data_IF_246642852473
#
_entry.id   IF_246642852473
#
_cell.length_a   1.000
_cell.length_b   1.000
_cell.length_c   1.000
_cell.angle_alpha   90.00
_cell.angle_beta   90.00
_cell.angle_gamma   90.00
#
_symmetry.space_group_name_H-M   'P 1'
#
loop_
_entity.id
_entity.type
_entity.pdbx_description
1 polymer ?
#
# COMPACT_ATOMS: atom_id res chain seq x y z
N UNK A 1 -21.05 4.14 -15.38
CA UNK A 1 -19.49 4.61 -15.46
C UNK A 1 -19.97 5.20 -14.27
N UNK A 2 -18.62 5.08 -13.20
CA UNK A 2 -18.76 6.16 -12.23
C UNK A 2 -17.33 6.76 -12.25
N UNK A 3 -17.88 8.13 -11.34
CA UNK A 3 -17.03 9.27 -11.75
C UNK A 3 -15.71 8.76 -10.56
N UNK A 4 -14.50 8.73 -10.31
CA UNK A 4 -13.24 8.10 -10.20
C UNK A 4 -12.57 9.85 -10.04
N UNK A 5 -11.88 10.28 -8.11
CA UNK A 5 -11.32 11.25 -8.04
C UNK A 5 -9.90 10.25 -7.38
N UNK A 6 -8.90 10.42 -7.69
CA UNK A 6 -7.86 9.69 -7.50
C UNK A 6 -6.91 10.91 -7.18
N UNK A 7 -6.61 10.65 -6.23
CA UNK A 7 -5.00 11.08 -5.06
C UNK A 7 -3.98 10.19 -5.16
N UNK A 8 -2.85 11.23 -5.37
CA UNK A 8 -1.33 10.38 -5.47
C UNK A 8 -1.25 9.51 -7.09
N UNK A 9 -2.05 9.82 -8.36
CA UNK A 9 -2.22 9.12 -9.32
C UNK A 9 -0.75 8.95 -9.93
N UNK A 10 0.04 9.76 -9.49
CA UNK A 10 1.96 9.52 -10.33
C UNK A 10 2.46 9.03 -9.25
N UNK A 11 2.23 8.50 -8.43
CA UNK A 11 2.86 7.74 -7.75
C UNK A 11 2.85 6.44 -7.88
N UNK A 12 3.57 5.22 -7.59
CA UNK A 12 4.08 3.82 -7.74
C UNK A 12 2.24 2.73 -8.36
N UNK A 13 1.81 3.12 -6.91
CA UNK A 13 0.23 2.74 -7.25
C UNK A 13 -0.78 3.31 -7.94
N UNK A 14 -0.92 4.44 -8.30
CA UNK A 14 -1.44 5.45 -8.88
C UNK A 14 -1.26 4.90 -10.64
N UNK A 15 -0.05 5.06 -10.56
CA UNK A 15 0.40 4.70 -12.40
C UNK A 15 -0.51 3.17 -12.65
N UNK A 16 0.04 1.86 -11.47
CA UNK A 16 -0.78 0.83 -12.12
C UNK A 16 -2.02 1.08 -12.11
N UNK A 17 -2.76 1.78 -10.98
CA UNK A 17 -4.59 1.99 -11.17
C UNK A 17 -5.22 2.08 -12.13
N UNK A 18 -4.70 3.67 -12.40
CA UNK A 18 -5.13 4.66 -13.88
C UNK A 18 -5.57 3.92 -15.03
N UNK A 19 -4.64 3.33 -15.55
CA UNK A 19 -4.77 2.37 -16.47
C UNK A 19 -5.86 1.14 -16.38
N UNK A 20 -6.15 0.56 -15.07
CA UNK A 20 -6.72 -0.30 -15.04
C UNK A 20 -7.85 0.08 -14.83
N UNK A 21 -8.54 1.30 -14.31
CA UNK A 21 -9.91 2.34 -14.22
C UNK A 21 -10.12 2.55 -15.64
N UNK A 22 -9.30 3.18 -16.63
CA UNK A 22 -10.01 3.72 -17.50
C UNK A 22 -10.56 2.20 -18.40
N UNK A 23 -9.64 1.14 -18.24
CA UNK A 23 -10.26 -0.40 -18.85
C UNK A 23 -11.12 -0.67 -18.65
N UNK A 24 -11.93 -0.19 -17.00
CA UNK A 24 -13.07 -0.78 -16.49
C UNK A 24 -14.30 0.75 -17.08
N UNK A 25 -14.25 1.52 -18.02
CA UNK A 25 -14.83 2.54 -18.27
C UNK A 25 -15.32 3.49 -17.27
N UNK A 26 -14.29 3.29 -16.13
CA UNK A 26 -14.69 4.48 -15.17
C UNK A 26 -14.11 6.13 -15.91
N UNK A 27 -14.85 7.32 -15.61
CA UNK A 27 -14.45 8.22 -15.49
C UNK A 27 -13.34 8.85 -14.49
N UNK A 28 -12.13 9.49 -14.96
CA UNK A 28 -10.95 9.86 -13.95
C UNK A 28 -10.76 10.88 -13.80
N UNK A 29 -10.51 11.66 -12.96
CA UNK A 29 -10.37 13.02 -12.42
C UNK A 29 -8.67 12.73 -11.55
N UNK A 30 -7.67 12.81 -11.68
CA UNK A 30 -6.94 12.63 -11.25
C UNK A 30 -5.58 14.23 -10.51
N UNK A 31 -5.75 13.92 -8.58
CA UNK A 31 -4.73 14.70 -8.53
C UNK A 31 -3.49 14.24 -8.17
N UNK A 32 -2.56 15.26 -8.43
CA UNK A 32 -1.34 15.06 -8.76
C UNK A 32 -0.66 16.04 -7.87
N UNK A 33 0.92 15.92 -7.10
CA UNK A 33 1.30 17.40 -6.46
C UNK A 33 1.89 18.41 -6.82
N UNK A 34 1.50 18.65 -8.74
CA UNK A 34 1.29 19.75 -9.15
C UNK A 34 -0.05 20.34 -9.24
N UNK A 35 -1.12 19.60 -8.86
CA UNK A 35 -2.29 19.77 -8.75
C UNK A 35 -2.63 20.56 -7.48
N UNK A 36 -1.96 20.59 -6.54
CA UNK A 36 -1.61 21.16 -4.88
C UNK A 36 -1.22 20.55 -4.19
N UNK A 37 -1.06 20.31 -2.82
CA UNK A 37 -0.77 19.85 -1.34
C UNK A 37 -2.42 19.20 -0.91
N UNK A 38 -2.38 18.21 -1.00
CA UNK A 38 -3.91 17.53 -0.33
C UNK A 38 -4.14 17.69 1.13
N UNK A 39 -3.20 18.46 1.61
CA UNK A 39 -3.52 19.05 3.11
C UNK A 39 -3.63 20.75 3.39
N UNK A 40 -4.14 20.96 2.21
CA UNK A 40 -4.43 22.32 1.36
C UNK A 40 -6.01 22.43 1.38
N UNK A 41 -7.04 22.79 1.91
CA UNK A 41 -8.08 22.74 1.58
C UNK A 41 -8.84 23.26 -0.21
N UNK A 42 -7.84 24.68 0.10
CA UNK A 42 -7.92 24.80 -1.37
C UNK A 42 -7.83 24.39 -2.69
N UNK A 43 -6.74 23.20 -2.67
CA UNK A 43 -6.73 22.38 -3.33
C UNK A 43 -8.39 21.31 -3.92
N UNK A 44 -9.12 21.13 -3.06
CA UNK A 44 -10.18 20.32 -2.96
C UNK A 44 -11.06 20.60 -3.71
N UNK A 45 -11.52 22.34 -3.53
CA UNK A 45 -12.70 23.32 -3.80
C UNK A 45 -11.65 23.37 -5.72
N UNK A 46 -11.63 23.05 -6.09
CA UNK A 46 -11.88 23.03 -7.94
C UNK A 46 -12.35 21.92 -7.94
N UNK A 47 -12.55 20.30 -7.44
CA UNK A 47 -12.98 19.42 -8.16
C UNK A 47 -14.52 19.34 -8.08
N UNK A 48 -15.08 19.10 -9.11
CA UNK A 48 -16.43 18.89 -8.94
C UNK A 48 -16.63 17.15 -8.27
N UNK A 49 -17.91 17.25 -7.92
CA UNK A 49 -18.56 15.89 -7.16
C UNK A 49 -18.51 14.46 -8.01
N UNK A 50 -17.92 13.79 -7.46
CA UNK A 50 -17.59 12.50 -7.78
C UNK A 50 -18.48 11.59 -6.98
N UNK A 51 -18.35 10.05 -7.53
CA UNK A 51 -19.08 9.19 -6.70
C UNK A 51 -18.26 8.09 -5.82
N UNK A 52 -16.97 8.81 -6.07
CA UNK A 52 -15.76 7.70 -5.30
C UNK A 52 -14.56 8.19 -5.12
N UNK A 53 -13.76 8.45 -4.44
CA UNK A 53 -12.55 9.14 -4.19
C UNK A 53 -11.86 7.91 -3.65
N UNK A 54 -10.65 7.60 -4.53
CA UNK A 54 -9.62 6.95 -4.19
C UNK A 54 -8.26 7.70 -3.50
N UNK A 55 -8.36 7.41 -2.56
CA UNK A 55 -7.14 8.38 -2.23
C UNK A 55 -6.05 7.34 -1.35
N UNK A 56 -4.98 7.70 -2.28
CA UNK A 56 -3.52 6.96 -2.61
C UNK A 56 -2.68 8.25 -2.05
N UNK A 57 -2.62 9.39 -2.49
CA UNK A 57 -1.71 10.23 -1.69
C UNK A 57 -1.07 10.05 -0.37
N UNK A 58 0.07 10.20 -0.14
CA UNK A 58 0.98 10.12 0.84
C UNK A 58 1.76 9.76 0.85
N UNK A 59 2.96 9.94 2.12
CA UNK A 59 4.37 9.93 2.19
C UNK A 59 4.99 8.37 2.84
N UNK A 60 5.57 7.53 2.40
CA UNK A 60 5.91 6.12 2.59
C UNK A 60 6.53 5.72 3.11
N UNK A 61 8.09 6.29 2.85
CA UNK A 61 9.34 5.70 3.20
C UNK A 61 9.04 5.85 4.42
N UNK A 62 9.77 4.85 5.18
CA UNK A 62 9.63 5.05 6.83
C UNK A 62 10.64 5.49 7.58
N UNK A 63 11.83 5.43 7.07
CA UNK A 63 13.26 6.08 7.15
C UNK A 63 12.96 7.68 7.43
N UNK A 64 12.43 8.33 5.79
CA UNK A 64 12.27 9.87 5.71
C UNK A 64 11.25 10.62 7.33
N UNK A 65 10.10 9.40 7.79
CA UNK A 65 9.24 9.92 8.74
C UNK A 65 9.80 9.99 9.94
N UNK A 66 10.98 9.72 10.33
CA UNK A 66 12.05 10.11 11.65
C UNK A 66 12.44 11.30 11.43
N UNK A 67 13.06 11.77 10.26
CA UNK A 67 13.75 13.08 9.92
C UNK A 67 12.51 13.96 9.83
N UNK A 68 11.00 13.83 9.29
CA UNK A 68 10.59 14.89 9.13
C UNK A 68 8.84 14.44 9.96
N UNK A 69 8.90 13.84 10.93
CA UNK A 69 7.33 13.18 11.67
C UNK A 69 6.40 14.17 11.12
N UNK A 70 6.71 15.66 11.43
CA UNK A 70 5.48 16.73 11.30
C UNK A 70 4.71 16.42 9.79
N UNK A 71 5.85 16.96 8.21
CA UNK A 71 5.21 16.28 7.29
C UNK A 71 4.39 14.98 7.31
N UNK A 72 4.56 13.91 7.65
CA UNK A 72 4.11 12.78 7.32
C UNK A 72 3.08 13.32 7.36
N UNK A 73 2.58 13.80 9.31
CA UNK A 73 1.59 14.05 9.70
C UNK A 73 0.68 14.93 9.14
N UNK A 74 1.33 15.88 8.62
CA UNK A 74 0.34 16.83 7.38
C UNK A 74 0.18 16.38 6.37
N UNK A 75 0.61 14.99 5.28
CA UNK A 75 0.43 14.70 4.63
C UNK A 75 -0.38 13.37 4.98
N UNK A 76 -0.68 12.43 5.40
CA UNK A 76 -1.24 11.11 5.76
C UNK A 76 -2.40 11.20 6.80
N UNK A 77 -2.13 12.19 7.78
CA UNK A 77 -3.23 12.26 8.76
C UNK A 77 -4.18 13.97 7.77
N UNK A 78 -3.59 15.15 7.91
CA UNK A 78 -4.13 16.54 7.57
C UNK A 78 -4.97 15.92 6.33
N UNK A 79 -4.07 15.57 5.45
CA UNK A 79 -4.48 15.14 3.99
C UNK A 79 -5.67 14.63 3.79
N UNK A 80 -5.85 13.67 5.01
CA UNK A 80 -7.18 12.43 4.97
C UNK A 80 -7.98 12.93 5.56
N UNK A 81 -7.91 13.83 6.70
CA UNK A 81 -8.85 14.96 6.95
C UNK A 81 -9.60 15.79 5.49
N UNK A 82 -8.86 16.36 4.77
CA UNK A 82 -9.57 17.37 3.63
C UNK A 82 -9.93 16.35 2.88
N UNK A 83 -9.47 15.19 2.59
CA UNK A 83 -10.39 13.71 1.90
C UNK A 83 -11.57 13.84 2.27
N UNK A 84 -12.02 12.98 3.36
CA UNK A 84 -13.09 13.21 4.43
C UNK A 84 -14.37 14.47 4.23
N UNK A 85 -13.41 15.41 4.52
CA UNK A 85 -14.20 16.76 4.28
C UNK A 85 -15.12 16.90 2.75
N UNK A 86 -14.17 16.74 1.66
CA UNK A 86 -14.86 16.65 0.32
C UNK A 86 -15.40 15.58 0.07
N UNK A 87 -15.89 14.23 0.78
CA UNK A 87 -16.62 12.89 0.49
C UNK A 87 -17.82 13.44 1.63
N UNK A 88 -17.66 13.91 2.35
CA UNK A 88 -19.01 14.67 3.28
C UNK A 88 -19.83 15.12 2.66
N UNK A 89 -19.09 16.20 1.60
CA UNK A 89 -19.74 17.49 1.11
C UNK A 89 -20.38 17.25 -0.12
N UNK A 90 -19.94 16.23 -0.49
CA UNK A 90 -20.44 15.87 -1.94
C UNK A 90 -20.85 14.48 -2.20
N UNK A 91 -21.20 14.06 -1.00
CA UNK A 91 -21.84 12.60 -1.00
C UNK A 91 -20.73 11.57 -1.90
N UNK A 92 -19.50 11.74 -1.42
CA UNK A 92 -18.60 10.87 -2.29
C UNK A 92 -17.96 9.38 -1.34
N UNK A 93 -17.75 8.04 -1.80
CA UNK A 93 -17.85 7.33 -0.89
C UNK A 93 -15.89 7.64 -0.89
N UNK A 94 -15.23 6.87 0.14
CA UNK A 94 -13.99 6.83 0.08
C UNK A 94 -13.67 5.38 -0.16
N UNK A 95 -12.31 5.39 -0.67
CA UNK A 95 -11.70 4.00 -0.84
C UNK A 95 -10.10 5.00 -0.15
N UNK A 96 -9.58 4.17 1.02
CA UNK A 96 -8.39 5.03 1.63
C UNK A 96 -7.51 4.03 1.48
N UNK A 97 -5.89 3.99 1.51
CA UNK A 97 -5.23 2.86 1.15
C UNK A 97 -3.85 3.74 2.72
N UNK A 98 -4.27 2.56 3.58
CA UNK A 98 -3.59 2.59 4.77
C UNK A 98 -2.06 1.69 4.57
N UNK A 99 -2.03 1.29 5.52
CA UNK A 99 -0.53 0.38 5.86
C UNK A 99 -1.15 -0.82 6.87
N UNK A 100 0.06 -2.22 6.68
CA UNK A 100 -0.58 -3.11 8.03
C UNK A 100 0.48 -2.26 9.34
N UNK A 101 -0.36 -2.28 10.36
CA UNK A 101 -0.04 -1.73 11.25
C UNK A 101 0.00 -2.04 12.84
N UNK A 102 0.57 -3.08 12.23
CA UNK A 102 0.28 -3.94 13.66
C UNK A 102 1.45 -4.62 14.55
N UNK A 103 2.59 -3.82 14.23
CA UNK A 103 3.63 -3.80 15.01
C UNK A 103 4.40 -5.07 15.08
N UNK A 104 4.90 -5.96 16.46
CA UNK A 104 4.81 -7.17 16.56
C UNK A 104 3.70 -7.77 16.85
N UNK A 105 3.21 -8.88 15.59
CA UNK A 105 1.97 -9.58 16.40
C UNK A 105 2.39 -10.76 17.31
N UNK A 106 1.01 -10.86 17.99
CA UNK A 106 0.89 -11.77 19.19
C UNK A 106 0.54 -13.35 18.06
N UNK A 107 0.06 -13.39 17.19
CA UNK A 107 -0.49 -14.28 16.75
C UNK A 107 -0.11 -13.79 14.73
N UNK A 108 0.14 -15.21 14.04
CA UNK A 108 -0.15 -15.25 12.80
C UNK A 108 -0.84 -16.30 12.03
N UNK A 109 -1.94 -16.06 11.12
CA UNK A 109 -2.07 -15.28 10.24
C UNK A 109 -2.64 -13.46 11.07
N UNK A 110 -2.34 -12.58 11.16
CA UNK A 110 -2.83 -10.88 11.36
C UNK A 110 -4.36 -10.88 11.05
N UNK A 111 -5.04 -10.80 11.56
CA UNK A 111 -6.65 -10.51 11.63
C UNK A 111 -6.81 -9.36 11.65
N UNK A 112 -7.63 -8.39 10.76
CA UNK A 112 -8.00 -7.34 10.90
C UNK A 112 -8.61 -6.34 12.29
N UNK A 113 -8.66 -7.47 12.84
CA UNK A 113 -9.11 -6.80 14.45
C UNK A 113 -8.04 -6.57 15.34
N UNK A 114 -6.88 -7.39 14.77
CA UNK A 114 -5.76 -7.23 15.79
C UNK A 114 -5.36 -5.54 15.64
N UNK A 115 -5.30 -4.94 17.10
CA UNK A 115 -4.76 -3.75 17.08
C UNK A 115 -4.00 -2.87 16.36
N UNK A 116 -3.82 -1.74 15.84
CA UNK A 116 -2.88 -1.14 15.01
C UNK A 116 -2.08 -0.58 16.53
N UNK A 117 -0.89 -0.51 16.15
CA UNK A 117 0.40 -0.55 16.89
C UNK A 117 1.17 0.63 16.04
N UNK A 118 1.08 1.98 16.71
CA UNK A 118 2.13 2.74 15.94
C UNK A 118 3.60 2.87 16.25
N UNK A 119 4.56 2.24 15.80
CA UNK A 119 6.09 1.90 16.14
C UNK A 119 7.11 3.22 15.92
N UNK A 120 6.51 3.75 14.69
CA UNK A 120 7.51 5.29 13.79
C UNK A 120 6.28 5.95 13.66
N UNK A 121 6.70 7.51 13.07
CA UNK A 121 5.89 8.12 12.83
C UNK A 121 4.90 8.13 11.61
N UNK A 122 5.64 7.06 10.41
CA UNK A 122 4.56 6.76 9.73
C UNK A 122 3.47 6.04 10.24
N UNK A 123 3.70 5.21 11.02
CA UNK A 123 2.49 4.30 11.26
C UNK A 123 1.42 5.27 12.26
N UNK A 124 2.23 5.85 12.90
CA UNK A 124 1.22 6.81 13.64
C UNK A 124 0.25 7.66 13.27
N UNK A 125 1.11 8.02 12.03
CA UNK A 125 -0.03 9.32 10.99
C UNK A 125 -0.93 8.35 10.29
N UNK A 126 -0.82 7.02 9.96
CA UNK A 126 -1.64 6.21 9.03
C UNK A 126 -2.64 5.99 10.48
N UNK A 127 -2.40 5.55 11.22
CA UNK A 127 -3.14 5.11 12.23
C UNK A 127 -4.10 5.98 12.56
N UNK A 128 -3.95 7.23 12.89
CA UNK A 128 -4.82 8.43 13.05
C UNK A 128 -5.79 8.56 12.42
N UNK A 129 -5.44 8.62 10.33
CA UNK A 129 -5.92 8.63 9.82
C UNK A 129 -7.23 7.65 9.51
N UNK A 130 -7.09 6.15 9.94
CA UNK A 130 -8.05 5.33 10.43
C UNK A 130 -8.91 5.97 11.44
N UNK A 131 -8.57 6.11 12.11
CA UNK A 131 -9.39 6.60 13.40
C UNK A 131 -10.56 7.48 12.98
N UNK A 132 -10.01 9.28 12.47
CA UNK A 132 -10.62 9.98 11.48
C UNK A 132 -11.53 9.05 10.52
N UNK A 133 -10.95 8.51 9.94
CA UNK A 133 -12.01 8.07 9.11
C UNK A 133 -12.69 6.74 9.29
N UNK A 134 -13.09 6.28 10.55
CA UNK A 134 -14.14 5.71 11.17
C UNK A 134 -14.47 6.82 11.79
N UNK A 135 -14.62 7.92 12.71
CA UNK A 135 -15.21 8.72 13.09
C UNK A 135 -15.96 9.43 11.99
N UNK A 136 -15.69 9.84 10.72
CA UNK A 136 -16.18 10.29 9.59
C UNK A 136 -17.89 9.29 9.23
N UNK A 137 -16.98 7.99 9.33
CA UNK A 137 -18.38 7.04 9.07
C UNK A 137 -19.34 6.79 9.72
N UNK A 138 -19.15 7.33 11.39
CA UNK A 138 -19.74 6.84 12.34
C UNK A 138 -20.39 7.94 12.34
N UNK A 139 -20.04 9.16 12.48
CA UNK A 139 -21.16 10.63 12.81
C UNK A 139 -21.18 11.12 11.24
N UNK A 140 -20.73 11.47 10.42
CA UNK A 140 -20.90 11.50 8.90
C UNK A 140 -21.80 10.62 7.83
N UNK A 141 -21.50 9.94 8.28
CA UNK A 141 -22.29 8.59 7.15
C UNK A 141 -21.13 8.56 5.74
N UNK A 142 -19.74 9.04 5.94
CA UNK A 142 -19.02 8.69 5.06
C UNK A 142 -18.77 7.37 4.38
N UNK A 143 -19.42 6.81 3.61
CA UNK A 143 -18.90 4.90 3.43
C UNK A 143 -18.00 5.10 3.03
N UNK A 144 -17.05 4.02 3.66
CA UNK A 144 -15.25 4.17 3.56
C UNK A 144 -14.96 2.61 3.54
N UNK A 145 -13.79 2.63 2.31
CA UNK A 145 -13.01 0.99 2.19
C UNK A 145 -12.00 1.44 2.58
N UNK A 146 -10.85 0.93 3.97
CA UNK A 146 -9.83 0.65 4.17
C UNK A 146 -9.10 -0.39 3.92
N UNK A 147 -7.94 -0.07 3.01
CA UNK A 147 -6.96 -1.35 2.79
C UNK A 147 -6.07 -1.05 3.60
N UNK A 148 -5.56 -2.30 3.93
CA UNK A 148 -4.00 -2.64 5.02
C UNK A 148 -3.24 -3.02 4.24
N UNK A 149 -2.81 -3.13 2.62
CA UNK A 149 -1.88 -3.48 2.22
C UNK A 149 -0.67 -3.83 3.29
N UNK A 150 -0.12 -5.20 2.73
CA UNK A 150 1.04 -5.37 3.45
C UNK A 150 2.29 -5.39 2.41
N UNK A 151 3.22 -6.10 2.33
CA UNK A 151 4.49 -5.42 1.32
C UNK A 151 4.04 -5.42 -0.01
N UNK A 152 3.59 -4.53 -0.66
CA UNK A 152 3.21 -4.20 -2.34
C UNK A 152 4.43 -3.95 -3.00
N UNK A 153 5.17 -4.85 -3.74
CA UNK A 153 5.87 -4.93 -4.79
C UNK A 153 5.60 -4.92 -6.10
N UNK A 154 6.15 -4.50 -7.08
CA UNK A 154 6.03 -4.31 -8.72
C UNK A 154 6.52 -3.47 -9.24
N UNK A 155 6.26 -3.74 -11.08
CA UNK A 155 6.96 -2.36 -11.79
C UNK A 155 6.91 -1.22 -11.71
N UNK A 156 8.06 -0.38 -11.67
CA UNK A 156 7.81 1.03 -11.44
C UNK A 156 7.88 1.27 -10.01
N UNK A 157 8.08 0.41 -9.23
CA UNK A 157 8.49 0.85 -7.29
C UNK A 157 9.99 1.35 -7.47
N UNK A 158 10.11 2.36 -6.16
CA UNK A 158 11.20 2.67 -6.19
C UNK A 158 12.12 2.19 -5.58
N UNK A 159 13.53 1.95 -6.36
CA UNK A 159 14.75 1.30 -5.71
C UNK A 159 15.46 1.25 -4.64
N UNK A 160 14.39 2.32 -3.62
CA UNK A 160 15.17 2.20 -2.08
C UNK A 160 14.28 1.36 -1.50
N UNK A 161 13.51 0.47 -1.74
CA UNK A 161 12.43 -0.72 -1.70
C UNK A 161 13.29 -2.17 -1.84
N UNK A 162 13.42 -2.91 -1.19
CA UNK A 162 13.85 -4.01 -1.04
C UNK A 162 13.72 -4.75 -2.29
N UNK A 163 12.77 -5.49 -2.50
CA UNK A 163 12.66 -6.15 -3.70
C UNK A 163 13.39 -5.72 -4.95
N UNK A 164 12.77 -4.27 -5.60
CA UNK A 164 13.65 -3.51 -6.62
C UNK A 164 15.34 -3.59 -6.28
N UNK A 165 15.60 -3.34 -4.83
CA UNK A 165 16.86 -2.91 -4.95
C UNK A 165 17.72 -4.43 -5.00
N UNK A 166 17.20 -5.70 -4.57
CA UNK A 166 17.82 -7.10 -4.78
C UNK A 166 17.79 -7.35 -6.36
N UNK A 167 16.55 -7.27 -7.81
CA UNK A 167 16.55 -7.22 -8.37
C UNK A 167 17.97 -6.47 -9.45
N UNK A 168 18.25 -5.72 -8.80
CA UNK A 168 18.95 -4.47 -9.55
C UNK A 168 20.41 -5.06 -9.40
N UNK A 169 20.83 -5.67 -8.13
CA UNK A 169 22.23 -6.16 -7.38
C UNK A 169 21.85 -7.49 -8.66
N UNK A 170 20.96 -8.26 -8.72
CA UNK A 170 20.80 -9.34 -9.45
C UNK A 170 21.27 -9.38 -10.63
N UNK A 171 20.96 -8.27 -11.57
CA UNK A 171 21.27 -7.66 -12.90
C UNK A 171 22.67 -7.49 -13.31
N UNK A 172 23.19 -6.07 -12.04
CA UNK A 172 24.56 -5.67 -12.12
C UNK A 172 25.51 -7.02 -11.71
N UNK A 173 25.09 -8.30 -11.36
CA UNK A 173 25.76 -9.46 -11.44
C UNK A 173 27.22 -9.29 -10.30
N UNK A 174 26.91 -8.28 -9.09
CA UNK A 174 27.53 -8.13 -7.88
C UNK A 174 27.23 -8.94 -6.66
N UNK A 175 27.86 -8.45 -5.87
CA UNK A 175 27.48 -9.40 -4.08
C UNK A 175 26.06 -8.77 -3.68
N UNK A 176 25.25 -9.59 -3.78
CA UNK A 176 24.37 -9.44 -3.17
C UNK A 176 24.49 -9.15 -1.35
N UNK A 177 23.94 -7.46 -1.39
CA UNK A 177 24.28 -6.92 0.34
C UNK A 177 23.17 -6.89 0.64
N UNK A 178 23.02 -7.09 2.04
CA UNK A 178 21.35 -6.62 2.87
C UNK A 178 22.06 -6.95 3.96
N UNK A 179 20.84 -5.97 5.00
CA UNK A 179 21.59 -5.98 6.83
C UNK A 179 21.10 -7.50 7.21
N UNK A 180 19.79 -7.80 7.48
CA UNK A 180 19.75 -9.30 7.93
C UNK A 180 18.74 -9.91 6.98
N UNK A 181 18.94 -11.26 6.47
CA UNK A 181 18.45 -12.37 6.25
C UNK A 181 17.28 -13.34 6.62
N UNK A 182 16.96 -12.80 7.73
CA UNK A 182 15.43 -13.55 8.80
C UNK A 182 14.21 -12.97 8.79
N UNK A 183 14.35 -11.53 8.40
CA UNK A 183 12.91 -10.78 8.53
C UNK A 183 11.99 -11.52 7.39
N UNK A 184 10.68 -12.24 7.57
CA UNK A 184 10.13 -12.47 7.23
C UNK A 184 8.72 -11.40 6.74
N UNK A 185 8.16 -11.27 5.35
CA UNK A 185 7.13 -10.27 5.06
C UNK A 185 6.35 -10.88 4.00
N UNK A 186 4.94 -10.66 4.05
CA UNK A 186 3.91 -11.44 3.17
C UNK A 186 4.03 -10.07 2.17
N UNK A 187 4.47 -10.50 0.65
CA UNK A 187 4.60 -9.78 -0.37
C UNK A 187 3.56 -9.77 -1.35
N UNK A 188 2.61 -8.41 -1.57
CA UNK A 188 1.30 -8.63 -2.42
C UNK A 188 2.08 -8.11 -3.55
N UNK A 189 1.81 -8.69 -5.29
CA UNK A 189 1.96 -8.03 -6.19
C UNK A 189 0.81 -6.64 -6.50
N UNK A 190 1.52 -6.04 -7.19
CA UNK A 190 0.88 -4.65 -7.22
C UNK A 190 -0.37 -4.62 -8.13
N UNK A 191 -0.59 -5.49 -8.97
CA UNK A 191 -1.80 -5.59 -9.85
C UNK A 191 -2.97 -6.68 -9.01
N UNK A 192 -2.74 -7.51 -7.80
CA UNK A 192 -3.23 -7.57 -7.13
C UNK A 192 -4.52 -6.74 -5.81
N UNK A 193 -2.95 -5.70 -5.79
CA UNK A 193 -3.96 -4.83 -5.06
C UNK A 193 -4.80 -4.21 -6.03
N UNK A 194 -4.38 -3.38 -6.91
CA UNK A 194 -5.24 -2.69 -7.81
C UNK A 194 -6.29 -3.31 -8.10
N UNK A 195 -6.55 -4.78 -8.35
CA UNK A 195 -7.97 -5.85 -8.62
C UNK A 195 -8.99 -5.50 -6.89
N UNK A 196 -7.90 -5.42 -5.81
CA UNK A 196 -9.00 -5.20 -4.83
C UNK A 196 -9.30 -3.70 -4.44
N UNK A 197 -8.84 -2.73 -4.93
CA UNK A 197 -9.12 -1.31 -5.23
C UNK A 197 -10.28 -1.48 -6.40
N UNK A 198 -10.17 -1.51 -7.57
CA UNK A 198 -11.38 -1.88 -8.85
C UNK A 198 -12.21 -2.44 -7.86
N UNK A 199 -12.48 -3.52 -7.54
CA UNK A 199 -14.03 -4.19 -6.55
C UNK A 199 -14.08 -3.37 -5.60
N UNK A 200 -13.52 -2.18 -4.75
CA UNK A 200 -14.02 -1.31 -4.14
C UNK A 200 -14.61 -0.29 -4.48
N UNK A 201 -14.43 -0.07 -6.08
CA UNK A 201 -15.05 1.17 -6.50
C UNK A 201 -16.11 0.34 -6.62
N UNK A 202 -16.56 -0.63 -7.48
CA UNK A 202 -18.17 -1.14 -7.08
C UNK A 202 -19.41 -1.42 -5.96
N UNK A 203 -18.58 -1.52 -4.85
CA UNK A 203 -18.94 -2.03 -3.71
C UNK A 203 -20.08 -1.33 -3.04
N UNK A 204 -20.82 -1.92 -2.54
CA UNK A 204 -21.98 -0.90 -1.64
C UNK A 204 -21.36 -1.05 0.14
N UNK A 205 -20.81 -1.28 0.73
CA UNK A 205 -20.17 -1.62 1.71
C UNK A 205 -20.23 0.09 2.52
N UNK A 206 -20.38 0.37 3.54
CA UNK A 206 -20.78 1.45 4.19
C UNK A 206 -19.34 1.84 4.88
N UNK A 207 -18.83 0.67 6.12
CA UNK A 207 -17.78 1.23 6.58
C UNK A 207 -16.71 -0.88 6.52
N UNK A 208 -15.76 -0.66 5.69
CA UNK A 208 -14.77 -1.40 6.21
C UNK A 208 -13.39 -1.63 6.32
N UNK A 209 -12.67 -2.47 6.66
CA UNK A 209 -11.41 -2.33 7.15
C UNK A 209 -11.10 -3.85 6.04
N UNK A 210 -9.88 -4.14 5.32
CA UNK A 210 -9.29 -5.20 4.73
C UNK A 210 -8.29 -5.48 4.72
N UNK A 211 -7.32 -6.28 5.22
CA UNK A 211 -5.97 -6.69 4.83
C UNK A 211 -6.02 -7.18 3.83
N UNK A 212 -4.73 -6.32 2.93
CA UNK A 212 -4.38 -7.68 1.38
C UNK A 212 -3.03 -7.67 1.29
N UNK A 213 -3.21 -8.63 1.13
CA UNK A 213 -1.74 -9.63 1.21
C UNK A 213 -1.88 -11.04 0.37
N UNK A 214 -0.93 -12.21 0.69
CA UNK A 214 -0.98 -13.28 0.16
C UNK A 214 -1.42 -14.08 1.00
N UNK A 215 -0.97 -13.98 2.20
CA UNK A 215 -1.53 -14.99 3.23
C UNK A 215 -0.41 -16.26 3.76
N UNK A 216 0.57 -15.96 2.92
CA UNK A 216 2.11 -16.07 2.71
C UNK A 216 3.41 -15.22 3.46
N UNK A 217 4.11 -15.70 4.52
CA UNK A 217 5.11 -14.78 4.48
C UNK A 217 6.81 -15.02 3.88
N UNK A 218 7.60 -14.58 3.72
CA UNK A 218 8.91 -15.30 2.75
C UNK A 218 10.11 -14.03 3.65
N UNK A 219 11.18 -15.06 3.49
CA UNK A 219 12.59 -14.07 4.39
C UNK A 219 12.95 -13.67 3.16
N UNK A 220 13.73 -12.67 3.67
CA UNK A 220 14.89 -11.76 2.61
C UNK A 220 15.87 -13.27 2.25
N UNK A 221 16.55 -14.28 2.75
CA UNK A 221 17.03 -15.29 2.16
C UNK A 221 16.29 -15.85 1.19
N UNK A 222 14.73 -16.48 1.49
CA UNK A 222 13.87 -16.90 0.54
C UNK A 222 13.87 -15.91 -0.77
N UNK A 223 13.72 -14.85 -1.16
CA UNK A 223 13.96 -13.79 -1.76
C UNK A 223 14.97 -13.73 -2.67
N UNK A 224 15.76 -13.91 -2.06
CA UNK A 224 17.39 -13.80 -2.82
C UNK A 224 17.41 -15.01 -3.49
N UNK A 225 16.95 -16.22 -3.12
CA UNK A 225 17.15 -17.44 -3.61
C UNK A 225 16.50 -17.50 -4.62
N UNK A 226 14.86 -17.27 -4.86
CA UNK A 226 14.18 -17.28 -5.68
C UNK A 226 14.47 -16.22 -6.83
N UNK A 227 14.64 -14.97 -6.49
CA UNK A 227 15.09 -14.16 -7.55
C UNK A 227 16.60 -14.55 -8.64
N UNK A 228 17.41 -15.32 -7.37
CA UNK A 228 18.64 -15.96 -8.50
C UNK A 228 18.34 -17.47 -8.73
N UNK A 229 17.28 -17.65 -8.42
CA UNK A 229 16.71 -19.14 -9.48
C UNK A 229 16.08 -18.79 -10.69
N UNK A 230 15.11 -17.56 -10.95
CA UNK A 230 14.34 -17.00 -11.88
C UNK A 230 15.61 -16.34 -12.26
N UNK A 231 16.39 -15.42 -12.55
CA UNK A 231 17.83 -15.34 -13.15
C UNK A 231 19.12 -16.37 -13.61
N UNK A 232 18.60 -17.44 -13.34
CA UNK A 232 19.80 -18.54 -13.34
C UNK A 232 21.60 -18.04 -12.72
N UNK A 233 21.38 -17.41 -11.61
CA UNK A 233 22.16 -16.58 -11.09
C UNK A 233 23.08 -17.53 -9.83
N UNK A 234 24.17 -17.51 -9.05
CA UNK A 234 24.90 -17.56 -7.80
C UNK A 234 25.94 -16.75 -7.60
N UNK A 235 25.46 -15.45 -6.92
CA UNK A 235 25.62 -14.72 -6.72
C UNK A 235 26.47 -14.67 -4.76
N UNK A 236 27.37 -14.51 -4.51
CA UNK A 236 27.28 -14.12 -3.01
C UNK A 236 26.80 -13.44 -1.95
N UNK A 237 25.90 -14.09 -1.68
CA UNK A 237 25.04 -12.80 -0.31
C UNK A 237 26.22 -12.67 0.68
N UNK A 238 25.75 -11.23 0.97
CA UNK A 238 26.60 -10.58 2.44
C UNK A 238 25.76 -10.22 2.85
N UNK A 239 25.34 -10.45 4.23
CA UNK A 239 24.59 -9.95 5.08
C UNK A 239 25.65 -9.17 6.68
N UNK A 240 25.35 -7.93 6.53
CA UNK A 240 25.78 -7.11 7.65
C UNK A 240 25.74 -7.71 9.03
N UNK A 241 24.53 -8.49 9.80
CA UNK A 241 23.44 -8.62 10.44
C UNK A 241 23.21 -7.51 11.42
N UNK A 242 23.07 -6.24 10.78
CA UNK A 242 22.48 -5.07 11.30
C UNK A 242 20.51 -5.27 11.55
N UNK A 243 20.67 -5.55 13.18
CA UNK A 243 18.64 -5.73 13.32
C UNK A 243 18.57 -3.94 13.36
N UNK A 244 17.27 -3.97 12.87
CA UNK A 244 16.61 -2.62 13.28
C UNK A 244 16.13 -2.61 14.50
N UNK A 245 16.07 -0.76 15.35
CA UNK A 245 15.20 -1.46 16.58
C UNK A 245 14.09 -1.61 16.31
N UNK A 246 13.48 -2.86 17.24
CA UNK A 246 12.30 -3.64 17.39
C UNK A 246 11.65 -4.10 15.78
N UNK A 247 12.71 -4.84 15.05
CA UNK A 247 12.45 -5.16 13.93
C UNK A 247 11.36 -6.38 14.17
N UNK A 248 10.16 -5.99 13.03
CA UNK A 248 9.26 -6.77 13.20
C UNK A 248 9.49 -8.14 12.32
N UNK A 249 9.70 -9.62 12.96
CA UNK A 249 10.50 -10.55 12.65
C UNK A 249 9.31 -11.45 11.42
N UNK A 250 8.08 -11.64 11.71
CA UNK A 250 7.24 -12.24 10.64
C UNK A 250 5.61 -11.75 10.41
N UNK A 251 5.73 -11.30 9.42
CA UNK A 251 4.07 -10.46 9.02
C UNK A 251 3.10 -11.33 7.88
N UNK A 252 2.35 -12.08 8.11
CA UNK A 252 1.48 -12.64 7.70
C UNK A 252 -0.25 -11.88 7.57
N UNK A 253 -0.35 -11.97 6.42
CA UNK A 253 -1.88 -10.93 6.23
C UNK A 253 -2.94 -12.36 6.70
N UNK A 254 -4.02 -12.10 7.25
CA UNK A 254 -5.06 -12.96 7.16
C UNK A 254 -6.27 -12.17 5.95
N UNK A 255 -6.67 -12.75 5.10
CA UNK A 255 -7.52 -12.52 4.26
C UNK A 255 -9.00 -12.81 3.76
N UNK A 256 -8.98 -13.94 5.07
CA UNK A 256 -10.50 -14.37 4.91
C UNK A 256 -11.31 -13.17 4.79
N UNK A 257 -11.09 -12.13 5.56
CA UNK A 257 -12.35 -10.57 5.54
C UNK A 257 -12.31 -10.68 4.10
N UNK A 258 -11.23 -10.29 3.40
CA UNK A 258 -11.45 -9.74 2.14
C UNK A 258 -11.58 -10.89 0.95
N UNK A 259 -11.92 -12.27 1.16
CA UNK A 259 -12.10 -13.32 0.36
C UNK A 259 -13.98 -13.02 0.70
N UNK A 260 -13.81 -13.48 1.83
CA UNK A 260 -15.48 -13.63 2.02
C UNK A 260 -16.75 -12.35 2.08
N UNK A 261 -16.09 -10.84 2.12
CA UNK A 261 -16.55 -10.15 2.02
C UNK A 261 -16.43 -8.95 0.47
N UNK A 262 -15.53 -9.14 0.66
CA UNK A 262 -14.69 -8.37 -1.10
C UNK A 262 -15.01 -8.89 -1.97
N UNK A 263 -15.00 -10.17 -1.48
CA UNK A 263 -15.20 -11.78 -2.83
C UNK A 263 -13.24 -11.57 -3.52
N UNK A 264 -12.43 -10.48 -2.98
CA UNK A 264 -11.15 -10.97 -3.13
C UNK A 264 -10.35 -11.57 -3.37
N UNK A 265 -8.90 -12.50 -3.88
CA UNK A 265 -8.05 -13.18 -3.32
C UNK A 265 -6.98 -12.87 -4.17
N UNK A 266 -5.70 -12.79 -3.77
CA UNK A 266 -4.63 -12.92 -4.76
C UNK A 266 -4.15 -14.20 -5.94
N UNK A 267 -4.18 -13.48 -7.23
CA UNK A 267 -3.58 -14.27 -8.15
C UNK A 267 -2.74 -14.64 -8.41
N UNK A 268 -1.45 -13.90 -7.89
CA UNK A 268 -0.22 -13.69 -8.13
C UNK A 268 0.72 -14.27 -6.89
N UNK A 269 1.47 -15.40 -7.39
CA UNK A 269 2.36 -16.00 -6.35
C UNK A 269 3.54 -15.08 -6.51
N UNK A 270 4.44 -15.08 -5.28
CA UNK A 270 5.71 -14.53 -5.01
C UNK A 270 6.68 -14.50 -6.50
N UNK A 271 6.47 -15.60 -6.88
CA UNK A 271 7.68 -16.23 -8.44
C UNK A 271 6.70 -15.57 -9.44
N UNK A 272 5.66 -16.08 -9.56
CA UNK A 272 4.60 -15.26 -11.01
C UNK A 272 4.90 -13.22 -10.81
N UNK A 273 4.71 -12.99 -9.56
CA UNK A 273 5.26 -11.14 -9.71
C UNK A 273 6.73 -11.16 -9.89
N UNK A 274 8.05 -11.73 -9.33
CA UNK A 274 9.02 -12.16 -9.90
C UNK A 274 9.42 -11.94 -11.47
N UNK A 275 9.01 -13.30 -11.87
CA UNK A 275 8.85 -13.10 -13.15
C UNK A 275 8.34 -11.98 -13.57
N UNK A 276 7.44 -11.26 -13.53
CA UNK A 276 7.18 -10.42 -14.38
C UNK A 276 7.91 -9.24 -14.19
N UNK A 277 8.03 -8.76 -12.98
CA UNK A 277 9.08 -7.37 -13.06
C UNK A 277 10.16 -7.95 -13.44
N UNK A 278 11.28 -8.90 -14.00
CA UNK A 278 12.03 -9.74 -14.18
C UNK A 278 12.29 -9.21 -15.81
N UNK A 279 11.13 -9.63 -16.27
CA UNK A 279 10.54 -9.25 -17.83
C UNK A 279 10.46 -8.01 -18.37
N UNK A 280 10.24 -7.07 -17.21
CA UNK A 280 9.85 -5.62 -17.66
C UNK A 280 11.54 -4.73 -17.46
N UNK A 281 12.22 -5.42 -16.67
CA UNK A 281 13.54 -4.78 -15.96
C UNK A 281 14.39 -4.90 -17.16
N UNK A 282 14.59 -6.02 -18.20
CA UNK A 282 15.06 -6.23 -19.05
C UNK A 282 14.86 -5.88 -20.99
#
# INVERSE_FOLDING_TARGET
MTKVLVTGASGFIGKNLIPKLHSCQHEIIEISSIAGDIADKTTWSHFERVDVLIHLAGSTFVPDSWEDPNGFLKTNFHGTVCALDYCRQHGARLVYLSSYLYGNPSKLPIPESAPPIANNPYALSKKLAEEVCKFYADIFGVKTTIFRPFNVYGSGQSEQFLIPSLINQVIDGNAICVKDLEPRRDYIYIDDLVDAIIMAVGSKLDFEIFNIGTGVSHSVSDLIDLIQNIKDTNLNVQADGERRPEEVMDTQADITKALEVLGWAPNYSLRSGLEKMLRSAG
#
